data_IF_524518109952
#
_entry.id   IF_524518109952
#
_cell.length_a   1.000
_cell.length_b   1.000
_cell.length_c   1.000
_cell.angle_alpha   90.00
_cell.angle_beta   90.00
_cell.angle_gamma   90.00
#
_symmetry.space_group_name_H-M   'P 1'
#
loop_
_entity.id
_entity.type
_entity.pdbx_description
1 polymer ?
#
# COMPACT_ATOMS: atom_id res chain seq x y z
N UNK A 1 -8.21 -0.55 7.37
CA UNK A 1 -8.79 -0.69 6.42
C UNK A 1 -8.87 0.62 5.96
N UNK A 2 -8.64 0.77 4.22
CA UNK A 2 -8.13 2.13 3.57
C UNK A 2 -8.91 2.43 2.72
N UNK A 3 -9.19 3.51 1.96
CA UNK A 3 -9.90 4.11 0.71
C UNK A 3 -8.77 4.20 -0.15
N UNK A 4 -8.39 3.31 -1.45
CA UNK A 4 -7.39 3.92 -2.18
C UNK A 4 -8.46 4.58 -3.08
N UNK A 5 -7.53 5.94 -3.99
CA UNK A 5 -7.61 7.08 -4.35
C UNK A 5 -7.50 6.42 -6.13
N UNK A 6 -8.39 7.25 -6.97
CA UNK A 6 -8.05 7.76 -8.30
C UNK A 6 -6.38 8.33 -8.62
N UNK A 7 -5.83 7.88 -7.60
CA UNK A 7 -4.44 8.49 -8.37
C UNK A 7 -3.31 7.58 -8.35
N UNK A 8 -2.24 8.01 -9.33
CA UNK A 8 -1.65 7.29 -9.76
C UNK A 8 -1.93 5.54 -10.52
N UNK A 9 -1.44 4.48 -9.73
CA UNK A 9 -1.30 3.05 -9.86
C UNK A 9 -3.10 2.77 -9.64
N UNK A 10 -3.44 3.97 -8.70
CA UNK A 10 -4.76 3.46 -8.20
C UNK A 10 -6.03 3.98 -9.46
N UNK A 11 -5.42 4.55 -10.20
CA UNK A 11 -6.24 4.97 -11.74
C UNK A 11 -6.05 3.99 -12.67
N UNK A 12 -4.59 4.29 -12.73
CA UNK A 12 -3.95 2.95 -13.67
C UNK A 12 -4.48 1.48 -13.88
N UNK A 13 -4.29 1.01 -13.05
CA UNK A 13 -4.91 -0.08 -12.93
C UNK A 13 -5.90 -0.79 -12.22
N UNK A 14 -7.15 0.34 -11.99
CA UNK A 14 -8.46 0.46 -11.66
C UNK A 14 -8.30 -0.44 -10.36
N UNK A 15 -7.67 -0.03 -9.38
CA UNK A 15 -7.56 0.13 -8.13
C UNK A 15 -8.17 1.09 -7.08
N UNK A 16 -9.47 1.15 -6.82
CA UNK A 16 -9.77 2.73 -6.90
C UNK A 16 -11.32 1.74 -5.83
N UNK A 17 -11.12 2.35 -4.40
CA UNK A 17 -12.29 2.49 -3.19
C UNK A 17 -11.82 1.51 -1.85
N UNK A 18 -12.59 0.73 -1.47
CA UNK A 18 -12.25 0.57 0.00
C UNK A 18 -11.55 -1.17 -0.31
N UNK A 19 -10.58 -0.96 0.52
CA UNK A 19 -9.47 -1.91 0.44
C UNK A 19 -9.09 -2.34 2.07
N UNK A 20 -8.75 -3.78 2.19
CA UNK A 20 -7.93 -4.19 3.54
C UNK A 20 -6.21 -4.76 2.97
N UNK A 21 -5.45 -3.40 3.58
CA UNK A 21 -4.43 -4.15 3.41
C UNK A 21 -3.62 -4.86 4.68
N UNK A 22 -3.21 -5.53 4.07
CA UNK A 22 -3.04 -6.97 4.82
C UNK A 22 -1.49 -7.32 4.26
N UNK A 23 -0.65 -6.88 5.58
CA UNK A 23 1.02 -6.83 5.47
C UNK A 23 1.45 -8.63 5.85
N UNK A 24 2.21 -9.16 5.63
CA UNK A 24 3.19 -9.89 6.08
C UNK A 24 3.97 -9.43 6.29
N UNK A 25 5.28 -10.43 6.10
CA UNK A 25 6.83 -10.51 6.44
C UNK A 25 7.42 -10.00 5.20
N UNK A 26 6.93 -10.49 4.39
CA UNK A 26 7.29 -10.26 2.79
C UNK A 26 6.46 -9.29 1.70
N UNK A 27 5.00 -9.50 2.28
CA UNK A 27 3.94 -8.97 0.96
C UNK A 27 3.44 -7.87 1.95
N UNK A 28 2.94 -6.63 1.05
CA UNK A 28 1.20 -6.33 1.25
C UNK A 28 0.49 -6.59 0.03
N UNK A 29 -0.72 -6.73 0.73
CA UNK A 29 -1.93 -7.72 -0.24
C UNK A 29 -2.85 -6.51 -0.11
N UNK A 30 -3.64 -6.12 -0.89
CA UNK A 30 -4.64 -5.18 -1.41
C UNK A 30 -6.39 -6.14 -1.85
N UNK A 31 -6.97 -6.14 -0.38
CA UNK A 31 -7.82 -7.10 -0.20
C UNK A 31 -9.37 -6.49 -0.80
N UNK A 32 -9.77 -6.07 -1.74
CA UNK A 32 -11.12 -5.09 -1.53
C UNK A 32 -12.40 -6.03 -0.41
N UNK A 33 -12.81 -5.02 -0.06
CA UNK A 33 -13.63 -5.10 0.73
C UNK A 33 -15.15 -6.26 -0.13
N UNK A 34 -15.51 -6.95 0.87
CA UNK A 34 -16.62 -7.94 0.50
C UNK A 34 -15.75 -9.03 -0.80
N UNK A 35 -14.75 -8.91 -0.61
CA UNK A 35 -13.78 -10.09 -1.21
C UNK A 35 -13.00 -10.87 -0.20
N UNK A 36 -12.55 -12.14 -0.84
CA UNK A 36 -11.80 -12.93 -0.12
C UNK A 36 -10.25 -13.27 -1.37
N UNK A 37 -10.20 -12.73 -2.28
CA UNK A 37 -9.38 -13.03 -3.20
C UNK A 37 -8.43 -11.24 -3.20
N UNK A 38 -7.06 -11.10 -2.94
CA UNK A 38 -6.69 -10.17 -3.37
C UNK A 38 -6.50 -9.83 -4.81
N UNK A 39 -6.60 -8.44 -4.52
CA UNK A 39 -6.98 -7.84 -6.22
C UNK A 39 -5.63 -7.68 -6.44
N UNK A 40 -4.05 -7.09 -5.65
CA UNK A 40 -2.78 -6.87 -5.61
C UNK A 40 -2.05 -7.66 -4.77
N UNK A 41 -0.88 -8.37 -4.71
CA UNK A 41 0.07 -8.70 -3.98
C UNK A 41 1.51 -8.15 -4.04
N UNK A 42 1.91 -6.99 -3.44
CA UNK A 42 2.95 -6.44 -3.60
C UNK A 42 4.43 -7.07 -2.86
N UNK A 43 5.33 -7.44 -3.79
CA UNK A 43 6.38 -7.81 -2.95
C UNK A 43 6.91 -6.47 -2.28
N UNK A 44 7.46 -6.23 -0.57
CA UNK A 44 7.91 -5.47 0.19
C UNK A 44 9.41 -4.99 -0.69
N UNK A 45 10.16 -6.01 -1.12
CA UNK A 45 11.44 -5.37 -2.04
C UNK A 45 11.29 -4.97 -2.99
N UNK A 46 9.78 -4.74 -3.76
CA UNK A 46 9.69 -3.81 -4.76
C UNK A 46 9.27 -2.57 -4.39
N UNK A 47 8.95 -2.58 -2.96
CA UNK A 47 8.80 -1.27 -2.47
C UNK A 47 9.87 -0.15 -2.22
N UNK A 48 9.93 1.01 -3.07
CA UNK A 48 11.05 1.86 -3.27
C UNK A 48 11.01 2.93 -1.89
N UNK A 49 9.55 3.18 -1.51
CA UNK A 49 9.67 4.09 -0.74
C UNK A 49 7.86 4.06 0.40
N UNK A 50 7.72 4.63 1.00
CA UNK A 50 6.33 4.19 1.34
C UNK A 50 6.61 5.62 2.40
N UNK A 51 4.92 6.45 2.84
CA UNK A 51 5.01 7.72 3.92
C UNK A 51 3.52 8.02 3.46
N UNK A 52 3.34 9.26 4.70
CA UNK A 52 2.19 9.58 4.64
C UNK A 52 2.37 11.00 5.07
N UNK A 53 0.91 11.74 4.64
CA UNK A 53 0.52 13.42 4.72
C UNK A 53 -0.83 13.23 4.98
N UNK A 54 -1.05 14.15 6.49
CA UNK A 54 -2.12 14.15 6.91
C UNK A 54 -2.95 13.13 6.63
N UNK A 55 -4.26 12.63 6.45
CA UNK A 55 -4.73 11.38 7.02
C UNK A 55 -4.54 10.34 5.49
N UNK A 56 -3.38 10.57 4.28
CA UNK A 56 -3.26 10.16 3.48
C UNK A 56 -2.16 9.02 3.72
N UNK A 57 -1.97 7.71 3.32
CA UNK A 57 -0.51 7.51 3.18
C UNK A 57 -0.17 7.01 1.95
N UNK A 58 1.01 6.61 1.43
CA UNK A 58 1.29 6.33 0.34
C UNK A 58 2.16 5.25 0.26
N UNK A 59 1.99 4.18 -1.04
CA UNK A 59 3.32 3.33 -1.24
C UNK A 59 3.59 3.51 -2.54
N UNK A 60 4.70 4.02 -2.80
CA UNK A 60 5.78 3.68 -4.28
C UNK A 60 6.38 2.77 -4.48
N UNK A 61 6.40 1.71 -5.38
CA UNK A 61 6.82 0.90 -5.97
C UNK A 61 7.42 1.07 -7.09
N UNK A 62 8.32 0.25 -7.52
CA UNK A 62 9.68 0.11 -8.75
C UNK A 62 9.37 -1.14 -9.82
N UNK A 63 9.87 -0.57 -11.01
CA UNK A 63 9.80 -1.29 -12.09
C UNK A 63 9.26 -2.98 -12.28
N UNK A 64 9.71 -3.88 -11.11
CA UNK A 64 9.64 -5.51 -10.30
C UNK A 64 8.31 -5.82 -10.25
N UNK A 65 7.78 -4.56 -9.75
CA UNK A 65 6.49 -4.61 -9.14
C UNK A 65 5.32 -5.38 -10.31
N UNK A 66 4.42 -6.05 -9.69
CA UNK A 66 3.46 -6.89 -11.02
C UNK A 66 2.51 -5.74 -11.34
N UNK A 67 2.85 -4.38 -10.86
CA UNK A 67 1.78 -3.22 -11.28
C UNK A 67 2.38 -2.23 -11.99
N UNK A 68 4.17 -2.62 -12.16
CA UNK A 68 4.87 -1.92 -12.76
C UNK A 68 4.81 -0.75 -11.71
N UNK A 69 5.51 0.28 -12.26
CA UNK A 69 6.50 1.12 -11.63
C UNK A 69 5.41 2.48 -11.24
N UNK A 70 5.49 2.78 -9.91
CA UNK A 70 3.97 4.18 -9.90
C UNK A 70 3.90 3.93 -7.83
N UNK A 71 2.53 4.58 -7.63
CA UNK A 71 2.28 5.00 -6.60
C UNK A 71 0.68 4.90 -5.96
N UNK A 72 1.08 4.13 -5.00
CA UNK A 72 -1.03 3.67 -4.81
C UNK A 72 -0.92 5.17 -3.33
N UNK A 73 -1.97 5.93 -3.52
CA UNK A 73 -2.67 6.39 -2.48
C UNK A 73 -3.90 5.93 -1.83
N UNK A 74 -3.63 5.87 -0.70
CA UNK A 74 -4.80 5.94 -0.13
C UNK A 74 -5.25 6.94 1.23
N UNK A 75 -6.70 6.85 1.33
CA UNK A 75 -6.83 7.66 2.39
C UNK A 75 -7.34 6.24 3.56
N UNK A 76 -7.36 7.43 5.10
CA UNK A 76 -7.47 6.94 6.83
C UNK A 76 -8.13 8.06 7.37
N UNK A 77 -8.43 7.51 7.95
CA UNK A 77 -9.63 8.11 9.21
C UNK A 77 -8.97 9.29 9.39
N UNK A 78 -7.24 9.04 10.61
CA UNK A 78 -6.56 10.52 10.49
C UNK A 78 -5.10 10.09 10.10
N UNK A 79 -4.68 11.19 10.26
CA UNK A 79 -3.03 10.73 10.26
C UNK A 79 -2.00 10.14 11.46
N UNK A 80 -2.96 9.79 12.53
CA UNK A 80 -2.46 8.97 13.62
C UNK A 80 -1.83 7.93 12.79
N UNK A 81 -3.59 7.51 12.34
CA UNK A 81 -3.47 5.81 11.66
C UNK A 81 -2.44 5.60 10.48
N UNK A 82 -2.53 6.74 9.77
CA UNK A 82 -1.86 7.59 8.95
C UNK A 82 0.14 6.99 8.86
N UNK A 83 0.05 7.91 10.06
CA UNK A 83 1.66 7.24 10.86
C UNK A 83 2.12 6.60 11.11
N UNK A 84 1.23 5.04 11.57
CA UNK A 84 1.24 4.04 12.38
C UNK A 84 1.15 3.11 10.86
N UNK A 85 0.49 2.87 9.90
CA UNK A 85 0.49 2.34 8.56
C UNK A 85 2.07 2.70 7.99
N UNK A 86 2.68 4.06 8.02
CA UNK A 86 3.98 4.10 7.87
C UNK A 86 5.07 3.77 8.56
N UNK A 87 4.94 3.84 10.01
CA UNK A 87 5.95 3.21 10.61
C UNK A 87 5.95 1.58 10.77
N UNK A 88 4.61 1.24 10.45
CA UNK A 88 4.89 -0.87 10.48
C UNK A 88 5.06 -1.01 9.07
N UNK A 89 5.16 -0.56 8.05
CA UNK A 89 5.31 -0.79 6.72
C UNK A 89 6.95 -0.59 6.62
N UNK A 90 7.25 0.48 7.31
CA UNK A 90 9.14 0.88 7.21
C UNK A 90 9.78 -0.21 8.08
N UNK A 91 9.15 -0.33 8.90
CA UNK A 91 9.92 -1.53 9.90
C UNK A 91 9.80 -3.06 9.31
N UNK A 92 8.38 -3.12 8.40
CA UNK A 92 8.64 -4.82 7.83
C UNK A 92 9.47 -4.36 6.65
N UNK A 93 9.67 -3.36 6.19
CA UNK A 93 11.22 -3.45 5.61
C UNK A 93 12.30 -3.48 5.54
N UNK A 94 12.64 -2.74 6.61
CA UNK A 94 13.79 -2.57 7.10
C UNK A 94 14.34 -3.88 7.49
N UNK A 95 13.12 -5.20 8.42
CA UNK A 95 13.27 -6.44 8.97
C UNK A 95 13.71 -7.33 7.53
N UNK A 96 13.39 -6.83 6.16
CA UNK A 96 13.67 -8.12 5.23
C UNK A 96 15.52 -7.23 4.83
N UNK A 97 15.96 -6.21 5.13
CA UNK A 97 17.22 -6.05 4.48
C UNK A 97 18.51 -6.24 5.67
N UNK A 98 17.40 -6.95 6.64
CA UNK A 98 18.47 -7.74 7.82
C UNK A 98 18.63 -9.41 7.86
#
# INVERSE_FOLDING_TARGET
QVKVWPKGLGHARNLVGIYRLCLTDKTVNFVKLNSDVAAVVLQLMNVRRCGHSENFFFIEVGRSAITGPGEFWMQVDDSVVAQNMHETLLEAMKALSE
#
